data_IF_328740547192
#
_entry.id   IF_328740547192
#
_cell.length_a   1.000
_cell.length_b   1.000
_cell.length_c   1.000
_cell.angle_alpha   90.00
_cell.angle_beta   90.00
_cell.angle_gamma   90.00
#
_symmetry.space_group_name_H-M   'P 1'
#
loop_
_entity.id
_entity.type
_entity.pdbx_description
1 polymer ?
#
# COMPACT_ATOMS: atom_id res chain seq x y z
N UNK A 1 3.36 -12.65 -11.78
CA UNK A 1 2.34 -12.84 -10.56
C UNK A 1 2.10 -14.39 -10.63
N UNK A 2 2.49 -15.07 -9.78
CA UNK A 2 2.17 -16.77 -9.19
C UNK A 2 0.48 -16.39 -9.14
N UNK A 3 -0.51 -17.16 -9.31
CA UNK A 3 -1.81 -17.32 -8.52
C UNK A 3 -1.77 -18.33 -8.06
N UNK A 4 -1.96 -18.50 -6.47
CA UNK A 4 -2.04 -19.71 -5.83
C UNK A 4 -3.67 -19.24 -4.88
N UNK A 5 -4.22 -20.86 -5.48
CA UNK A 5 -5.89 -21.08 -4.43
C UNK A 5 -5.15 -21.70 -3.03
N UNK A 6 -5.95 -21.14 -2.12
CA UNK A 6 -5.85 -21.22 -0.72
C UNK A 6 -7.32 -21.65 -0.90
N UNK A 7 -7.41 -22.27 0.44
CA UNK A 7 -8.93 -22.64 1.29
C UNK A 7 -8.75 -22.15 2.85
N UNK A 8 -8.35 -21.02 3.05
CA UNK A 8 -8.62 -20.59 4.49
C UNK A 8 -9.57 -20.71 5.35
N UNK A 9 -9.45 -21.31 6.84
CA UNK A 9 -10.30 -21.05 7.50
C UNK A 9 -10.86 -19.59 7.80
N UNK A 10 -11.59 -19.53 8.45
CA UNK A 10 -12.38 -18.80 9.11
C UNK A 10 -12.14 -17.47 9.65
N UNK A 11 -11.04 -17.99 10.81
CA UNK A 11 -9.78 -17.40 11.49
C UNK A 11 -9.17 -16.87 10.65
N UNK A 12 -8.18 -17.86 9.90
CA UNK A 12 -7.34 -16.93 8.47
C UNK A 12 -8.17 -16.14 7.46
N UNK A 13 -8.86 -16.52 7.28
CA UNK A 13 -10.07 -15.07 6.35
C UNK A 13 -9.65 -13.92 7.34
N UNK A 14 -10.14 -13.72 8.12
CA UNK A 14 -10.48 -12.88 9.14
C UNK A 14 -8.93 -12.15 9.10
N UNK A 15 -7.51 -13.09 9.49
CA UNK A 15 -6.45 -12.36 9.40
C UNK A 15 -5.64 -11.83 8.02
N UNK A 16 -6.30 -12.63 7.09
CA UNK A 16 -5.60 -11.93 5.92
C UNK A 16 -6.80 -10.55 5.44
N UNK A 17 -7.81 -10.36 5.72
CA UNK A 17 -8.52 -9.39 5.78
C UNK A 17 -8.11 -8.23 6.91
N UNK A 18 -8.18 -8.17 8.40
CA UNK A 18 -6.76 -7.32 8.74
C UNK A 18 -5.66 -6.82 8.23
N UNK A 19 -4.83 -7.71 7.68
CA UNK A 19 -3.83 -7.54 6.81
C UNK A 19 -4.29 -6.67 5.40
N UNK A 20 -4.95 -6.91 4.24
CA UNK A 20 -5.27 -6.79 3.63
C UNK A 20 -6.18 -4.87 4.06
N UNK A 21 -6.93 -4.86 4.81
CA UNK A 21 -7.13 -3.81 5.24
C UNK A 21 -5.92 -2.67 5.80
N UNK A 22 -5.37 -3.19 6.52
CA UNK A 22 -3.81 -1.87 7.12
C UNK A 22 -3.28 -2.06 5.47
N UNK A 23 -2.93 -2.72 4.77
CA UNK A 23 -2.28 -2.40 3.60
C UNK A 23 -2.93 -1.39 2.86
N UNK A 24 -4.21 -1.64 2.60
CA UNK A 24 -5.02 -0.20 1.75
C UNK A 24 -5.26 1.45 2.47
N UNK A 25 -4.73 0.71 3.66
CA UNK A 25 -5.13 1.85 4.54
C UNK A 25 -3.60 2.71 4.10
N UNK A 26 -2.75 2.11 4.27
CA UNK A 26 -0.99 2.67 4.44
C UNK A 26 -1.08 3.01 3.01
N UNK A 27 -1.64 2.21 1.42
CA UNK A 27 -1.30 2.72 0.24
C UNK A 27 -1.83 4.10 0.30
N UNK A 28 -3.42 3.88 1.08
CA UNK A 28 -4.10 5.35 0.35
C UNK A 28 -3.42 6.65 1.56
N UNK A 29 -2.73 6.36 2.79
CA UNK A 29 -2.45 7.27 3.19
C UNK A 29 -1.23 7.74 2.24
N UNK A 30 -0.02 6.90 1.56
CA UNK A 30 0.91 7.28 0.67
C UNK A 30 0.30 7.77 -0.58
N UNK A 31 -0.66 7.64 -0.99
CA UNK A 31 -1.30 8.47 -2.29
C UNK A 31 -1.71 10.25 -1.69
N UNK A 32 -2.41 9.84 -0.54
CA UNK A 32 -3.07 11.23 -0.17
C UNK A 32 -1.65 12.26 -0.01
N UNK A 33 -1.07 11.57 0.63
CA UNK A 33 0.39 12.65 0.74
C UNK A 33 0.87 12.80 -0.26
N UNK A 34 1.14 12.35 -1.34
CA UNK A 34 1.84 12.63 -3.00
C UNK A 34 1.45 13.51 -3.29
N UNK A 35 -0.45 13.30 -3.54
CA UNK A 35 -1.39 14.33 -4.23
C UNK A 35 -0.93 15.49 -3.52
N UNK A 36 -1.02 15.21 -2.36
CA UNK A 36 -1.04 16.99 -1.42
C UNK A 36 0.41 17.56 -1.28
N UNK A 37 1.50 17.08 -2.23
CA UNK A 37 2.58 17.50 -2.06
C UNK A 37 3.09 17.13 -1.07
N UNK A 38 3.01 16.73 0.29
CA UNK A 38 3.93 16.50 1.38
C UNK A 38 4.89 15.92 1.11
N UNK A 39 5.11 14.76 0.35
CA UNK A 39 5.87 13.96 0.00
C UNK A 39 6.25 13.59 -1.75
N UNK A 40 7.25 13.80 -2.13
CA UNK A 40 7.47 13.11 -3.37
C UNK A 40 7.56 11.48 -2.94
N UNK A 41 6.90 11.22 -4.83
CA UNK A 41 7.23 9.63 -4.92
C UNK A 41 8.60 8.56 -4.69
N UNK A 42 8.91 8.95 -3.85
CA UNK A 42 10.23 8.61 -3.56
C UNK A 42 10.01 7.16 -2.63
N UNK A 43 10.74 5.77 -2.72
CA UNK A 43 10.56 4.41 -2.71
C UNK A 43 11.04 4.88 -0.68
N UNK A 44 12.26 5.03 -0.55
CA UNK A 44 12.52 5.29 0.63
C UNK A 44 12.10 6.42 1.69
N UNK A 45 11.63 7.77 1.34
CA UNK A 45 11.02 8.22 2.18
C UNK A 45 9.35 7.83 2.84
N UNK A 46 8.93 7.29 1.39
CA UNK A 46 7.35 6.84 2.08
C UNK A 46 7.44 5.79 2.73
N UNK A 47 8.67 4.85 2.54
CA UNK A 47 8.53 3.73 3.42
C UNK A 47 8.78 4.61 5.12
N UNK A 48 9.82 5.06 5.23
CA UNK A 48 10.57 5.56 6.50
C UNK A 48 8.88 6.52 7.01
N UNK A 49 8.22 6.81 6.25
CA UNK A 49 7.24 7.94 6.79
C UNK A 49 6.10 6.88 6.68
N UNK A 50 5.55 5.92 6.41
CA UNK A 50 4.19 5.11 6.50
C UNK A 50 4.45 3.88 6.99
N UNK A 51 6.05 2.80 6.88
CA UNK A 51 6.38 1.71 7.34
C UNK A 51 6.97 1.24 8.52
N UNK A 52 7.71 2.29 9.04
CA UNK A 52 9.13 2.52 9.87
C UNK A 52 8.48 2.59 11.41
N UNK A 53 7.95 2.08 12.46
CA UNK A 53 7.16 2.33 13.06
C UNK A 53 8.08 3.59 14.41
N UNK A 54 9.59 3.12 14.65
CA UNK A 54 10.71 3.77 15.59
C UNK A 54 10.25 5.55 15.08
N UNK A 55 10.03 5.83 16.71
CA UNK A 55 9.26 7.33 16.76
C UNK A 55 8.70 7.71 15.61
N UNK A 56 7.88 7.27 15.14
CA UNK A 56 7.17 7.87 14.17
C UNK A 56 5.27 7.72 14.57
N UNK A 57 4.99 9.77 14.63
CA UNK A 57 3.94 9.69 15.10
C UNK A 57 2.86 9.58 14.12
N UNK A 58 2.98 8.98 12.74
CA UNK A 58 1.67 8.74 12.11
C UNK A 58 1.14 7.21 13.02
N UNK A 59 2.01 6.44 13.92
CA UNK A 59 1.20 5.11 14.06
C UNK A 59 0.74 5.52 15.43
N UNK A 60 0.87 7.09 16.60
CA UNK A 60 0.14 7.28 17.65
C UNK A 60 -1.14 6.37 18.02
N UNK A 61 -2.01 6.88 16.77
CA UNK A 61 -3.42 6.32 16.91
C UNK A 61 -3.92 5.60 16.21
N UNK A 62 -2.99 4.64 15.43
CA UNK A 62 -3.15 3.48 14.64
C UNK A 62 -2.38 2.40 14.50
N UNK A 63 -2.08 1.56 15.84
CA UNK A 63 -1.20 1.20 16.64
C UNK A 63 -1.86 -0.24 15.75
N UNK A 64 -3.05 -0.42 15.28
CA UNK A 64 -3.57 -1.65 14.49
C UNK A 64 -2.92 -1.95 13.46
N UNK A 65 -2.34 -0.99 12.68
CA UNK A 65 -1.66 -1.51 11.50
C UNK A 65 -0.20 -1.97 11.55
N UNK A 66 0.45 -1.83 12.67
CA UNK A 66 1.67 -2.18 13.28
C UNK A 66 1.66 -4.25 13.64
N UNK A 67 0.69 -4.20 14.00
CA UNK A 67 -0.05 -5.85 13.90
C UNK A 67 0.06 -6.73 12.85
N UNK A 68 0.23 -5.81 11.50
CA UNK A 68 0.05 -6.43 10.36
C UNK A 68 2.25 -6.26 9.87
N UNK A 69 2.24 -7.80 9.46
CA UNK A 69 3.86 -7.81 9.13
C UNK A 69 4.31 -6.39 8.30
N UNK A 70 5.27 -5.81 8.69
CA UNK A 70 6.37 -5.04 7.95
C UNK A 70 6.43 -5.23 6.75
N UNK A 71 6.26 -6.09 5.94
CA UNK A 71 6.52 -6.61 4.16
C UNK A 71 5.67 -6.18 3.96
N UNK A 72 4.59 -6.44 4.62
CA UNK A 72 2.81 -6.38 3.65
C UNK A 72 2.53 -4.92 3.77
N UNK A 73 2.86 -4.27 4.74
CA UNK A 73 3.11 -2.52 4.52
C UNK A 73 3.83 -1.73 3.71
N UNK A 74 5.03 -2.50 3.51
CA UNK A 74 6.20 -2.26 2.76
C UNK A 74 5.97 -2.24 1.37
N UNK A 75 5.25 -3.29 0.73
CA UNK A 75 4.57 -3.85 -0.46
C UNK A 75 3.94 -2.88 -0.62
N UNK A 76 2.40 -2.21 0.05
CA UNK A 76 1.48 -1.52 -0.48
C UNK A 76 1.86 -0.05 -0.73
N UNK A 77 3.55 0.20 -0.13
CA UNK A 77 3.90 1.84 -0.27
C UNK A 77 4.48 1.42 -1.56
N UNK A 78 5.42 0.19 -1.92
CA UNK A 78 5.75 0.26 -3.15
C UNK A 78 5.16 0.03 -4.64
N UNK A 79 3.70 -0.35 -4.43
CA UNK A 79 2.86 0.04 -5.49
C UNK A 79 2.74 1.43 -5.43
N UNK A 80 2.34 2.11 -4.84
CA UNK A 80 2.30 3.16 -5.28
C UNK A 80 3.28 4.26 -5.55
N UNK A 81 4.16 3.79 -4.80
CA UNK A 81 5.47 4.44 -5.54
C UNK A 81 5.51 4.17 -7.41
N UNK A 82 5.56 2.74 -7.49
CA UNK A 82 5.56 1.94 -9.12
C UNK A 82 4.44 3.12 -9.93
N UNK A 83 2.83 2.70 -9.31
CA UNK A 83 2.43 3.65 -9.93
C UNK A 83 2.02 4.91 -10.11
N UNK A 84 2.99 5.76 -9.42
CA UNK A 84 2.64 7.11 -9.75
C UNK A 84 4.35 7.32 -10.56
N UNK A 85 5.14 6.53 -10.41
CA UNK A 85 6.56 6.46 -11.57
C UNK A 85 5.94 6.60 -12.86
N UNK A 86 5.04 5.43 -13.08
CA UNK A 86 4.62 5.07 -14.42
C UNK A 86 3.43 6.38 -14.87
N UNK A 87 3.15 6.78 -14.01
CA UNK A 87 2.12 7.82 -14.57
C UNK A 87 2.91 9.17 -14.64
N UNK A 88 3.56 9.44 -14.08
CA UNK A 88 4.99 10.63 -14.39
C UNK A 88 5.48 9.87 -15.82
N UNK A 89 6.00 9.23 -16.22
CA UNK A 89 6.54 8.62 -17.51
C UNK A 89 5.47 8.79 -18.36
N UNK A 90 4.22 8.61 -17.96
CA UNK A 90 3.09 8.35 -19.21
C UNK A 90 3.36 10.05 -19.28
N UNK A 91 3.30 10.77 -18.36
CA UNK A 91 3.10 12.06 -18.72
C UNK A 91 4.17 13.30 -19.71
N UNK A 92 5.50 12.76 -19.02
CA UNK A 92 6.38 12.85 -19.73
C UNK A 92 6.62 12.50 -21.42
N UNK A 93 5.87 11.53 -21.87
CA UNK A 93 5.55 11.26 -22.92
C UNK A 93 4.57 11.75 -23.89
N UNK A 94 3.93 12.61 -23.18
CA UNK A 94 2.58 13.44 -23.68
C UNK A 94 1.36 12.50 -23.65
N UNK A 95 1.69 10.78 -22.90
CA UNK A 95 0.49 9.89 -23.37
C UNK A 95 -0.85 10.58 -22.33
N UNK A 96 -0.62 11.67 -21.55
CA UNK A 96 -1.35 11.60 -20.23
C UNK A 96 -0.99 13.48 -20.41
N UNK A 97 -1.99 14.54 -20.16
CA UNK A 97 -1.85 16.02 -19.58
C UNK A 97 -1.61 16.01 -18.18
N UNK A 98 -2.74 15.92 -17.59
CA UNK A 98 -2.40 15.34 -16.04
C UNK A 98 -3.20 14.13 -15.37
N UNK A 99 -2.72 14.21 -14.27
CA UNK A 99 -3.27 12.78 -13.44
C UNK A 99 -3.38 13.35 -11.94
N UNK A 100 -4.27 12.54 -11.40
CA UNK A 100 -4.63 12.48 -10.31
C UNK A 100 -4.35 11.33 -9.55
N UNK A 101 -3.73 10.31 -8.47
CA UNK A 101 -3.60 9.01 -8.28
C UNK A 101 -5.05 8.84 -7.34
N UNK A 102 -5.99 7.84 -7.58
CA UNK A 102 -7.20 7.50 -6.50
C UNK A 102 -6.66 6.62 -5.58
N UNK A 103 -8.01 6.95 -4.49
CA UNK A 103 -7.09 5.43 -3.85
C UNK A 103 -8.20 4.11 -3.91
N UNK A 104 -7.27 3.60 -3.11
CA UNK A 104 -8.24 1.68 -3.39
C UNK A 104 -9.38 1.83 -2.66
N UNK A 105 -10.75 1.43 -3.08
CA UNK A 105 -11.77 0.81 -2.44
C UNK A 105 -11.72 -0.10 -1.53
N UNK A 106 -12.79 -0.43 -0.68
CA UNK A 106 -12.97 -1.73 0.24
C UNK A 106 -13.45 -3.15 -0.78
N UNK A 107 -14.65 -2.18 -1.75
CA UNK A 107 -15.54 -2.89 -2.56
C UNK A 107 -14.11 -3.48 -3.55
N UNK A 108 -13.50 -2.81 -3.69
CA UNK A 108 -12.43 -3.50 -5.35
C UNK A 108 -11.16 -4.57 -4.73
N UNK A 109 -10.86 -4.51 -3.61
CA UNK A 109 -10.22 -4.85 -2.71
C UNK A 109 -10.52 -6.34 -2.36
N UNK A 110 -11.85 -6.40 -2.00
CA UNK A 110 -12.68 -8.08 -1.87
C UNK A 110 -12.86 -8.61 -2.89
N UNK A 111 -12.84 -8.23 -3.89
CA UNK A 111 -13.18 -8.68 -5.61
C UNK A 111 -12.34 -9.15 -6.14
N UNK A 112 -10.92 -8.60 -5.86
CA UNK A 112 -9.91 -8.62 -6.40
C UNK A 112 -9.07 -9.85 -5.67
N UNK A 113 -9.21 -10.28 -4.71
CA UNK A 113 -8.22 -11.43 -3.57
C UNK A 113 -7.49 -10.99 -2.75
N UNK A 114 -6.84 -11.74 -2.53
CA UNK A 114 -5.79 -10.88 -1.40
C UNK A 114 -4.03 -10.98 -2.11
N UNK A 115 -3.32 -10.04 -1.83
CA UNK A 115 -1.75 -9.76 -2.74
C UNK A 115 -1.33 -9.21 -0.87
N UNK A 116 -0.31 -10.27 -0.72
CA UNK A 116 0.57 -10.34 0.19
C UNK A 116 2.09 -10.75 -0.25
N UNK A 117 2.46 -9.98 0.41
CA UNK A 117 4.26 -9.83 0.00
C UNK A 117 4.89 -11.04 1.25
N UNK A 118 5.28 -11.83 0.47
CA UNK A 118 6.42 -12.70 1.07
C UNK A 118 7.58 -12.47 1.35
N UNK A 119 8.75 -12.42 2.34
CA UNK A 119 9.51 -12.47 2.72
C UNK A 119 10.22 -13.79 1.78
N UNK A 120 11.37 -13.25 1.03
CA UNK A 120 12.14 -14.25 0.48
C UNK A 120 12.98 -15.25 1.87
N UNK A 121 12.69 -16.44 2.34
CA UNK A 121 13.59 -16.94 3.14
C UNK A 121 15.49 -16.79 2.80
#
# INVERSE_FOLDING_TARGET
MRKIKLNPTKEQKLLLNKYADAARFTYNACVSSVNNKIHTANKFALRNAFVTAKNNPFFEHKQWVLDTPKVIRQQAVFEVVKNFKSAFTNKRNGNIGKFKMTFKTLKRQRMSGYVLGIEKP
#
